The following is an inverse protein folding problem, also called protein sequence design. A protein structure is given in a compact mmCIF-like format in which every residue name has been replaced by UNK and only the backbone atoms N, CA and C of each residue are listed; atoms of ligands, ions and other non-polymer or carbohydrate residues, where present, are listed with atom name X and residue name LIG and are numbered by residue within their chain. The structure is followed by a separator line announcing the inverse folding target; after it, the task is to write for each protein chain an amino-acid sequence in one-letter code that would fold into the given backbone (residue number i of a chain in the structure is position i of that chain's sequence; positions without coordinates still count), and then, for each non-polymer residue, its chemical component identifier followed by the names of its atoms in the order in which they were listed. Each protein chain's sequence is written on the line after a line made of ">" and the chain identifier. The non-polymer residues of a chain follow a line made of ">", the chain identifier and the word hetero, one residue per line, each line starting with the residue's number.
data_IF_635179326928
#
_entry.id   IF_635179326928
#
_cell.length_a   1.000
_cell.length_b   1.000
_cell.length_c   1.000
_cell.angle_alpha   90.00
_cell.angle_beta   90.00
_cell.angle_gamma   90.00
#
_symmetry.space_group_name_H-M   'P 1'
#
loop_
_entity.id
_entity.type
_entity.pdbx_description
1 polymer ?
#
# COMPACT_ATOMS: atom_id res chain seq x y z
N UNK A 1 16.47 18.29 19.68
CA UNK A 1 15.81 19.00 20.99
C UNK A 1 15.55 18.00 21.60
N UNK A 2 15.40 18.02 23.14
CA UNK A 2 14.63 16.87 23.97
C UNK A 2 13.34 17.08 23.99
N UNK A 3 12.74 16.40 24.08
CA UNK A 3 11.20 15.80 24.87
C UNK A 3 10.93 15.42 25.67
N UNK A 4 10.05 15.42 26.86
CA UNK A 4 9.86 15.03 27.71
C UNK A 4 8.41 14.43 27.78
N UNK A 5 7.97 12.50 27.78
CA UNK A 5 7.06 12.51 27.97
C UNK A 5 6.16 12.84 28.49
N UNK A 6 4.39 13.16 28.15
CA UNK A 6 4.12 13.14 29.00
C UNK A 6 2.65 12.25 29.12
N UNK A 7 1.75 11.70 30.13
CA UNK A 7 0.73 11.02 30.32
C UNK A 7 -0.05 10.78 29.50
N UNK A 8 0.19 9.94 28.27
CA UNK A 8 -0.83 9.90 27.24
C UNK A 8 -0.48 10.20 25.89
N UNK A 9 0.60 10.51 26.08
CA UNK A 9 1.45 10.69 24.79
C UNK A 9 1.66 9.32 23.75
N UNK A 10 1.97 9.15 22.86
CA UNK A 10 2.12 8.34 22.05
C UNK A 10 3.13 8.93 20.89
N UNK A 11 4.14 8.22 20.54
CA UNK A 11 5.50 8.36 19.58
C UNK A 11 4.91 8.89 18.32
N UNK A 12 3.90 8.39 17.77
CA UNK A 12 3.51 8.46 16.60
C UNK A 12 2.61 10.34 16.99
N UNK A 13 2.30 10.63 17.75
CA UNK A 13 1.54 11.96 18.08
C UNK A 13 2.59 13.00 18.37
N UNK A 14 3.66 12.76 18.61
CA UNK A 14 4.56 13.26 19.24
C UNK A 14 5.51 13.40 17.55
N UNK A 15 5.63 13.16 17.09
CA UNK A 15 6.16 12.67 15.51
C UNK A 15 5.69 13.51 14.50
N UNK A 16 4.40 13.80 14.93
CA UNK A 16 3.21 14.41 14.18
C UNK A 16 3.54 15.71 14.33
N UNK A 17 3.27 16.24 15.83
CA UNK A 17 3.15 17.66 16.47
C UNK A 17 4.77 18.60 16.16
N UNK A 18 5.61 17.57 15.81
CA UNK A 18 7.19 17.82 15.29
C UNK A 18 7.47 18.05 13.96
N UNK A 19 6.50 17.30 13.02
CA UNK A 19 6.86 17.19 11.38
C UNK A 19 7.55 16.32 11.62
N UNK A 20 8.30 15.47 12.34
CA UNK A 20 9.50 14.43 12.43
C UNK A 20 9.01 13.21 11.96
N UNK A 21 9.06 12.23 10.86
CA UNK A 21 8.75 11.10 10.84
C UNK A 21 9.16 9.95 11.88
N UNK A 22 8.33 9.13 12.30
CA UNK A 22 8.37 8.10 13.72
C UNK A 22 10.11 7.76 13.55
N UNK A 23 9.97 6.92 12.45
CA UNK A 23 11.65 6.33 12.14
C UNK A 23 12.93 7.17 12.23
N UNK A 24 13.04 8.75 11.67
CA UNK A 24 13.82 9.35 11.90
C UNK A 24 14.00 9.74 13.84
N UNK A 25 12.91 9.82 14.48
CA UNK A 25 12.98 10.04 15.79
C UNK A 25 13.79 8.61 16.43
N UNK A 26 13.32 6.85 15.96
CA UNK A 26 13.44 5.82 16.72
C UNK A 26 15.03 5.92 16.11
N UNK A 27 15.61 5.74 14.89
CA UNK A 27 16.93 6.16 14.63
C UNK A 27 17.59 6.86 15.55
N UNK A 28 17.61 7.87 16.07
CA UNK A 28 17.77 8.69 16.96
C UNK A 28 17.98 8.13 18.79
N UNK A 29 16.93 7.77 19.15
CA UNK A 29 16.65 7.04 19.95
C UNK A 29 16.62 5.37 20.11
N UNK A 30 17.73 4.70 19.90
CA UNK A 30 18.16 3.56 19.53
C UNK A 30 17.70 2.87 21.28
N UNK A 31 17.33 3.37 22.16
CA UNK A 31 17.15 2.64 23.90
C UNK A 31 15.83 2.41 23.60
N UNK A 32 14.84 3.31 22.27
CA UNK A 32 13.51 2.73 22.32
C UNK A 32 13.10 1.90 20.99
N UNK A 33 13.17 0.03 22.28
CA UNK A 33 13.15 -1.14 21.48
C UNK A 33 11.53 -1.05 21.16
N UNK A 34 10.45 -0.73 21.57
CA UNK A 34 9.20 -0.74 21.03
C UNK A 34 8.91 0.78 20.96
N UNK A 35 8.25 1.13 19.80
CA UNK A 35 7.46 2.23 19.82
C UNK A 35 6.54 2.51 20.17
N UNK A 36 5.95 1.59 20.52
CA UNK A 36 4.64 1.74 21.58
C UNK A 36 4.65 2.03 22.57
N UNK A 37 5.83 1.52 23.26
CA UNK A 37 6.25 1.95 24.90
C UNK A 37 7.08 2.86 25.01
N UNK A 38 6.33 3.85 25.79
CA UNK A 38 7.87 5.35 26.20
C UNK A 38 6.45 5.55 27.19
N UNK A 39 7.35 6.06 28.00
CA UNK A 39 7.12 6.22 29.66
C UNK A 39 6.86 7.13 29.42
N UNK A 40 6.39 8.13 30.42
CA UNK A 40 6.12 9.53 31.33
C UNK A 40 7.07 9.78 32.01
N UNK A 41 7.71 11.02 31.25
CA UNK A 41 8.99 11.18 31.82
C UNK A 41 10.21 11.35 31.40
N UNK A 42 10.36 10.31 30.33
CA UNK A 42 11.49 9.91 29.52
C UNK A 42 11.38 10.93 28.63
N UNK A 43 12.85 11.02 28.41
CA UNK A 43 13.32 12.06 26.99
C UNK A 43 13.84 11.74 26.16
N UNK A 44 12.91 11.79 24.68
CA UNK A 44 13.32 11.53 23.50
C UNK A 44 13.88 12.73 22.84
N UNK A 45 15.03 12.67 21.81
CA UNK A 45 15.41 12.97 21.05
C UNK A 45 14.69 13.32 19.35
N UNK A 46 14.31 14.66 19.77
CA UNK A 46 13.18 14.85 18.30
C UNK A 46 14.47 15.46 17.45
N UNK A 47 15.17 15.44 16.74
CA UNK A 47 16.10 15.82 15.31
C UNK A 47 15.35 16.50 14.53
N UNK A 48 15.91 17.92 14.49
CA UNK A 48 15.45 18.91 13.25
C UNK A 48 15.76 18.93 12.04
N UNK A 49 14.78 18.70 11.06
CA UNK A 49 14.69 18.29 10.12
C UNK A 49 16.04 18.72 8.99
N UNK A 50 15.69 20.13 9.34
CA UNK A 50 16.64 21.28 9.07
C UNK A 50 18.04 20.76 8.78
N UNK A 51 18.84 20.49 9.58
CA UNK A 51 19.75 19.93 9.86
C UNK A 51 20.16 18.60 9.63
N UNK A 52 19.22 18.04 8.85
CA UNK A 52 19.78 16.52 8.40
C UNK A 52 20.30 17.09 6.85
N UNK A 53 21.47 16.25 6.26
CA UNK A 53 21.64 16.44 5.07
C UNK A 53 20.80 16.20 4.39
N UNK A 54 20.32 16.70 2.80
CA UNK A 54 18.89 15.89 2.46
C UNK A 54 19.48 14.09 1.65
N UNK A 55 21.33 14.38 1.57
CA UNK A 55 20.98 12.96 0.97
C UNK A 55 21.62 11.96 1.58
N UNK A 56 21.67 12.33 3.27
CA UNK A 56 21.38 10.64 4.16
C UNK A 56 20.01 10.08 4.34
N UNK A 57 19.41 11.20 4.59
CA UNK A 57 18.01 10.67 4.54
C UNK A 57 17.27 10.82 2.99
N UNK A 58 17.26 9.88 2.56
CA UNK A 58 15.90 9.90 1.47
C UNK A 58 15.15 9.19 2.71
N UNK A 59 14.39 9.89 3.27
CA UNK A 59 12.73 9.20 3.14
C UNK A 59 12.32 8.58 2.41
N UNK A 60 12.24 7.43 2.69
CA UNK A 60 11.32 6.12 1.77
C UNK A 60 10.05 6.99 0.93
N UNK A 61 10.51 7.46 -0.02
CA UNK A 61 10.01 8.11 -0.78
C UNK A 61 8.31 8.20 -0.93
N UNK A 62 7.71 8.49 -0.44
CA UNK A 62 6.06 8.17 -0.20
C UNK A 62 5.35 8.10 -1.76
N UNK A 63 4.86 6.80 -1.75
CA UNK A 63 4.52 6.64 -2.88
C UNK A 63 3.21 7.07 -3.46
N UNK A 64 3.62 8.33 -4.21
CA UNK A 64 2.52 9.30 -4.77
C UNK A 64 1.21 8.80 -5.54
N UNK A 65 0.10 8.81 -5.89
CA UNK A 65 -0.86 8.49 -6.49
C UNK A 65 -0.26 8.33 -7.76
N UNK A 66 0.57 9.88 -8.37
CA UNK A 66 1.18 9.23 -9.52
C UNK A 66 2.39 8.19 -9.76
N UNK A 67 2.99 8.00 -8.60
CA UNK A 67 4.11 7.18 -9.15
C UNK A 67 2.94 5.85 -8.84
N UNK A 68 2.63 5.38 -8.37
CA UNK A 68 1.47 4.10 -8.09
C UNK A 68 0.85 4.30 -9.60
N UNK A 69 0.49 4.78 -10.25
CA UNK A 69 -0.45 4.76 -11.48
C UNK A 69 0.81 4.86 -12.40
N UNK A 70 1.96 5.62 -12.83
CA UNK A 70 2.95 5.40 -13.75
C UNK A 70 3.34 4.42 -13.64
N UNK A 71 4.05 3.40 -12.59
CA UNK A 71 4.11 1.90 -12.77
C UNK A 71 3.33 1.05 -12.76
N UNK A 72 2.20 0.89 -11.84
CA UNK A 72 0.88 0.48 -12.99
C UNK A 72 0.68 0.43 -13.94
N UNK A 73 0.60 1.54 -14.51
CA UNK A 73 0.96 1.80 -16.69
C UNK A 73 2.26 0.98 -17.05
N UNK A 74 3.14 0.85 -16.46
CA UNK A 74 4.52 0.63 -17.23
C UNK A 74 4.91 -0.71 -17.73
N UNK A 75 3.25 -1.89 -17.11
CA UNK A 75 3.26 -3.20 -17.29
C UNK A 75 2.50 -3.46 -17.96
N UNK A 76 1.90 -2.56 -18.54
CA UNK A 76 0.97 -2.51 -19.59
C UNK A 76 1.49 -2.81 -21.41
N UNK A 77 0.83 -4.02 -21.72
CA UNK A 77 1.76 -4.28 -22.86
C UNK A 77 2.56 -5.16 -22.86
N UNK A 78 2.85 -5.95 -21.59
CA UNK A 78 4.16 -6.88 -21.51
C UNK A 78 3.42 -7.97 -21.56
N UNK A 79 2.50 -8.05 -22.52
CA UNK A 79 1.87 -9.46 -22.27
C UNK A 79 1.82 -10.65 -21.28
N UNK A 80 1.30 -10.11 -19.95
CA UNK A 80 1.54 -10.79 -18.93
C UNK A 80 0.27 -12.25 -18.54
N UNK A 81 0.45 -13.25 -18.43
CA UNK A 81 -0.58 -14.08 -18.45
C UNK A 81 -1.08 -14.20 -17.11
N UNK A 82 -2.36 -14.39 -16.92
CA UNK A 82 -3.04 -14.40 -15.79
C UNK A 82 -2.82 -15.90 -15.23
N UNK A 83 -2.61 -15.89 -13.54
CA UNK A 83 -2.61 -16.71 -12.79
C UNK A 83 -2.73 -16.75 -11.74
N UNK A 84 -3.97 -17.38 -11.19
CA UNK A 84 -4.03 -16.56 -9.95
C UNK A 84 -3.09 -17.14 -8.57
N UNK A 85 -2.65 -16.51 -7.70
CA UNK A 85 -1.83 -16.71 -6.86
C UNK A 85 -0.76 -16.55 -7.20
N UNK A 86 -0.07 -16.08 -8.46
CA UNK A 86 1.35 -15.64 -8.96
C UNK A 86 1.66 -14.34 -9.01
N UNK A 87 2.56 -13.80 -9.00
CA UNK A 87 3.67 -12.76 -9.18
C UNK A 87 3.76 -11.64 -7.54
N UNK A 88 4.05 -10.54 -7.58
CA UNK A 88 4.25 -9.55 -6.34
C UNK A 88 4.96 -10.36 -5.28
N UNK A 89 5.98 -11.18 -5.87
CA UNK A 89 7.00 -11.92 -4.78
C UNK A 89 8.12 -10.68 -4.18
N UNK A 90 8.52 -10.24 -5.66
CA UNK A 90 9.71 -9.25 -5.87
C UNK A 90 9.70 -8.12 -6.15
N UNK A 91 9.77 -6.97 -5.09
CA UNK A 91 9.21 -5.90 -5.47
C UNK A 91 10.06 -4.63 -6.13
N UNK A 92 11.27 -5.18 -6.54
CA UNK A 92 12.72 -4.12 -6.99
C UNK A 92 12.56 -5.08 -8.18
N UNK A 93 11.81 -6.26 -8.67
CA UNK A 93 11.95 -6.69 -10.17
C UNK A 93 11.52 -5.41 -11.20
N UNK A 94 11.72 -5.67 -12.32
CA UNK A 94 11.02 -4.47 -13.37
C UNK A 94 9.78 -4.61 -13.50
N UNK A 95 9.04 -6.25 -13.29
CA UNK A 95 7.94 -6.87 -13.55
C UNK A 95 7.12 -7.28 -12.49
N UNK A 96 6.22 -7.27 -12.26
CA UNK A 96 5.27 -7.51 -11.36
C UNK A 96 5.72 -9.55 -11.24
N UNK A 97 6.40 -9.87 -11.89
CA UNK A 97 6.66 -11.58 -12.20
C UNK A 97 7.68 -12.00 -12.88
N UNK A 98 8.72 -13.08 -12.57
CA UNK A 98 9.74 -13.49 -13.32
C UNK A 98 9.54 -14.32 -14.36
N UNK A 99 8.28 -15.29 -14.37
CA UNK A 99 8.17 -16.26 -15.04
C UNK A 99 6.66 -15.71 -15.84
N UNK A 100 7.05 -14.21 -16.18
CA UNK A 100 5.70 -13.82 -16.66
C UNK A 100 4.23 -13.96 -16.46
N UNK A 101 3.83 -14.77 -15.11
CA UNK A 101 2.42 -15.35 -14.43
C UNK A 101 2.41 -14.33 -13.80
N UNK A 102 0.83 -13.48 -13.24
CA UNK A 102 0.63 -12.58 -12.48
C UNK A 102 -0.76 -12.78 -12.14
N UNK A 103 -1.63 -12.45 -11.07
CA UNK A 103 -3.37 -11.66 -10.78
C UNK A 103 -3.16 -10.70 -10.49
N UNK A 104 -4.26 -10.66 -9.46
CA UNK A 104 -4.85 -9.13 -9.23
C UNK A 104 -3.73 -8.52 -7.80
N UNK A 105 -4.00 -9.70 -7.20
CA UNK A 105 -3.63 -8.61 -5.69
C UNK A 105 -2.03 -8.71 -5.90
N UNK A 106 -1.21 -9.97 -6.68
CA UNK A 106 0.35 -10.00 -6.56
C UNK A 106 0.92 -8.64 -7.68
N UNK A 107 0.02 -8.08 -8.58
CA UNK A 107 0.52 -6.97 -9.40
C UNK A 107 0.36 -6.01 -8.52
N UNK A 108 -0.97 -5.71 -7.41
CA UNK A 108 -0.96 -4.56 -6.42
C UNK A 108 0.24 -4.58 -5.73
N UNK A 109 0.49 -5.87 -4.94
CA UNK A 109 2.28 -5.85 -3.96
C UNK A 109 2.95 -5.47 -4.65
N UNK A 110 3.18 -5.74 -6.08
CA UNK A 110 4.51 -5.18 -6.52
C UNK A 110 4.10 -4.07 -7.14
N UNK A 111 3.20 -3.37 -7.43
CA UNK A 111 3.32 -1.50 -7.61
C UNK A 111 3.45 -0.87 -5.87
N UNK A 112 2.99 -1.72 -5.17
CA UNK A 112 3.24 -0.72 -3.74
C UNK A 112 4.03 -1.31 -3.53
N UNK A 113 5.25 -1.39 -4.42
CA UNK A 113 6.66 -1.96 -3.61
C UNK A 113 6.88 -2.86 -2.10
N UNK A 114 5.55 -3.84 -2.28
CA UNK A 114 5.56 -4.47 -1.41
C UNK A 114 5.93 -6.14 -1.62
N UNK A 115 6.40 -7.16 -0.66
CA UNK A 115 6.46 -8.51 -1.79
C UNK A 115 5.36 -8.93 -0.70
N UNK A 116 4.22 -9.64 -1.87
CA UNK A 116 2.94 -10.59 -1.49
C UNK A 116 3.03 -11.43 -0.24
N UNK A 117 4.55 -12.18 0.06
CA UNK A 117 4.48 -12.76 1.08
C UNK A 117 5.55 -11.70 1.74
N UNK A 118 4.46 -10.96 2.94
CA UNK A 118 5.34 -9.69 3.76
C UNK A 118 4.82 -10.32 5.36
N UNK A 119 6.37 -9.95 6.09
CA UNK A 119 5.94 -9.66 7.35
C UNK A 119 5.37 -8.52 8.29
N UNK A 120 4.86 -7.67 7.31
CA UNK A 120 3.75 -6.35 8.03
C UNK A 120 2.90 -7.65 9.34
N UNK A 121 2.92 -6.90 10.52
CA UNK A 121 2.60 -7.42 11.39
C UNK A 121 0.73 -7.87 11.50
N UNK A 122 -0.19 -6.79 10.89
CA UNK A 122 -1.36 -6.88 10.61
C UNK A 122 -1.67 -8.10 9.73
N UNK A 123 -1.02 -8.87 8.59
CA UNK A 123 -1.09 -9.61 7.18
C UNK A 123 -0.62 -10.94 8.33
N UNK A 124 -0.14 -10.78 9.58
CA UNK A 124 0.65 -12.57 10.25
C UNK A 124 -0.60 -13.09 11.06
N UNK A 125 -0.48 -14.44 11.42
CA UNK A 125 0.03 -15.06 10.72
C UNK A 125 0.21 -15.75 9.02
N UNK A 126 1.01 -16.10 8.78
CA UNK A 126 0.97 -16.59 7.69
C UNK A 126 1.41 -15.15 6.15
N UNK A 127 1.03 -13.95 6.11
CA UNK A 127 1.90 -13.00 5.22
C UNK A 127 1.17 -13.38 3.97
N UNK A 128 0.29 -13.75 3.64
CA UNK A 128 0.10 -13.53 2.03
C UNK A 128 -0.75 -12.72 2.17
N UNK A 129 -0.69 -11.85 1.08
CA UNK A 129 -1.31 -10.48 1.05
C UNK A 129 -2.82 -10.73 -0.37
N UNK A 130 -3.57 -10.93 -0.13
CA UNK A 130 -4.76 -11.28 -0.93
C UNK A 130 -5.96 -10.11 -0.75
N UNK A 131 -7.00 -10.78 -1.48
CA UNK A 131 -7.97 -9.55 -1.51
C UNK A 131 -8.78 -9.62 -0.42
N UNK A 132 -9.00 -10.94 0.25
CA UNK A 132 -9.85 -10.80 1.85
C UNK A 132 -9.07 -10.25 2.93
N UNK A 133 -7.60 -10.18 3.06
CA UNK A 133 -6.88 -9.21 3.89
C UNK A 133 -6.64 -7.91 3.84
N UNK A 134 -6.84 -7.56 2.15
CA UNK A 134 -6.84 -6.31 2.12
C UNK A 134 -8.56 -5.38 2.20
N UNK A 135 -9.24 -6.40 1.92
CA UNK A 135 -10.71 -5.84 2.86
C UNK A 135 -10.56 -5.77 4.34
N UNK A 136 -9.70 -7.31 4.84
CA UNK A 136 -9.96 -6.85 6.60
C UNK A 136 -8.77 -5.67 7.09
N UNK A 137 -8.19 -5.25 5.95
CA UNK A 137 -7.38 -3.79 6.52
C UNK A 137 -8.04 -2.73 6.02
N UNK A 138 -8.52 -2.64 5.26
CA UNK A 138 -9.53 -1.11 5.25
C UNK A 138 -10.68 -1.40 5.98
N UNK A 139 -11.15 -2.23 5.77
CA UNK A 139 -12.28 -2.63 7.32
C UNK A 139 -11.91 -2.28 8.81
N UNK A 140 -10.50 -2.85 9.26
CA UNK A 140 -10.41 -2.32 10.38
C UNK A 140 -9.77 -1.08 10.52
N UNK A 141 -8.89 -0.73 9.72
CA UNK A 141 -7.85 0.65 9.87
C UNK A 141 -6.44 -0.07 10.59
N UNK A 142 -6.18 -1.02 10.06
CA UNK A 142 -5.24 -1.43 10.92
C UNK A 142 -4.12 -1.98 10.74
N UNK A 143 -3.67 -1.84 8.86
CA UNK A 143 -2.97 -2.43 7.95
C UNK A 143 -2.02 -0.99 7.37
N UNK A 144 -1.92 -1.22 6.26
CA UNK A 144 -1.32 -0.86 5.06
C UNK A 144 -2.07 0.36 4.56
N UNK A 145 -3.53 0.41 4.88
CA UNK A 145 -5.00 1.14 3.64
C UNK A 145 -5.45 2.14 4.62
N UNK A 146 -5.51 3.28 4.76
CA UNK A 146 -6.70 4.02 5.23
C UNK A 146 -8.17 4.03 4.12
N UNK A 147 -9.06 3.57 5.24
CA UNK A 147 -10.78 3.70 4.49
C UNK A 147 -10.67 5.24 3.40
N UNK A 148 -11.81 4.85 2.55
CA UNK A 148 -11.90 5.83 1.62
C UNK A 148 -14.22 5.87 1.66
N UNK A 149 -14.48 6.99 1.96
CA UNK A 149 -15.68 6.77 1.45
C UNK A 149 -15.93 7.11 -0.56
N UNK A 150 -15.16 8.30 -0.64
CA UNK A 150 -14.99 8.35 -2.02
C UNK A 150 -13.88 8.07 -2.95
N UNK A 151 -13.74 7.35 -4.25
CA UNK A 151 -12.40 6.97 -4.47
C UNK A 151 -11.89 8.16 -4.91
N UNK A 152 -10.14 7.85 -4.98
CA UNK A 152 -9.21 9.20 -5.38
C UNK A 152 -8.21 8.28 -6.48
N UNK A 153 -7.33 8.83 -7.24
CA UNK A 153 -6.55 8.32 -7.70
C UNK A 153 -5.59 7.68 -7.03
N UNK A 154 -4.80 7.08 -7.51
CA UNK A 154 -4.09 5.98 -7.01
C UNK A 154 -4.14 4.64 -5.89
N UNK A 155 -5.68 4.97 -5.40
CA UNK A 155 -6.29 3.88 -4.33
C UNK A 155 -6.26 2.72 -4.97
N UNK A 156 -6.77 1.85 -4.15
CA UNK A 156 -6.89 0.50 -4.48
C UNK A 156 -8.69 0.27 -4.22
N UNK A 157 -9.18 -0.36 -5.36
CA UNK A 157 -10.61 -0.62 -5.52
C UNK A 157 -10.66 -2.27 -4.91
N UNK A 158 -11.00 -2.83 -4.56
CA UNK A 158 -11.29 -4.11 -3.66
C UNK A 158 -12.29 -4.75 -3.58
N UNK A 159 -12.99 -5.64 -3.48
CA UNK A 159 -13.77 -6.84 -3.30
C UNK A 159 -13.37 -8.14 -3.16
N UNK A 160 -13.78 -8.93 -1.52
CA UNK A 160 -13.16 -10.34 -1.02
C UNK A 160 -14.04 -11.20 -2.13
N UNK A 161 -13.15 -12.08 -2.29
CA UNK A 161 -13.80 -13.54 -2.71
C UNK A 161 -15.33 -13.90 -1.62
N UNK A 162 -15.51 -13.67 -1.08
CA UNK A 162 -16.68 -14.35 -0.35
C UNK A 162 -16.60 -16.08 -0.19
N UNK A 163 -17.69 -16.27 -1.71
CA UNK A 163 -18.06 -17.78 -1.95
C UNK A 163 -17.42 -18.15 -3.72
N UNK A 164 -17.04 -16.82 -4.17
CA UNK A 164 -16.38 -16.69 -5.15
C UNK A 164 -14.68 -16.50 -5.47
N UNK A 165 -14.17 -15.96 -5.93
CA UNK A 165 -12.94 -15.03 -6.36
C UNK A 165 -12.84 -13.28 -6.35
N UNK A 166 -12.14 -13.05 -5.16
CA UNK A 166 -12.20 -11.55 -5.21
C UNK A 166 -11.51 -10.71 -6.19
N UNK A 167 -11.09 -9.60 -6.20
CA UNK A 167 -10.65 -8.81 -7.31
C UNK A 167 -10.29 -7.47 -6.70
N UNK A 168 -9.08 -7.08 -7.07
CA UNK A 168 -8.12 -5.67 -6.78
C UNK A 168 -7.75 -5.45 -7.96
N UNK A 169 -7.53 -3.56 -8.41
CA UNK A 169 -6.95 -2.82 -8.96
C UNK A 169 -6.86 -1.54 -8.06
N UNK A 170 -5.86 -0.69 -9.39
CA UNK A 170 -5.75 0.68 -8.97
C UNK A 170 -6.83 1.67 -9.46
N UNK A 171 -7.24 2.25 -9.00
CA UNK A 171 -7.83 3.38 -9.46
C UNK A 171 -7.33 4.68 -10.06
N UNK A 172 -6.97 4.63 -11.90
CA UNK A 172 -6.63 5.56 -12.30
C UNK A 172 -7.11 6.54 -13.35
N UNK A 173 -8.49 6.71 -13.27
CA UNK A 173 -8.77 7.71 -13.56
C UNK A 173 -10.33 8.49 -12.60
N UNK A 174 -10.83 9.35 -11.98
CA UNK A 174 -11.85 9.96 -11.09
C UNK A 174 -12.54 10.85 -11.48
N UNK A 175 -13.76 10.41 -11.86
CA UNK A 175 -14.35 12.20 -12.30
C UNK A 175 -15.55 12.34 -12.01
N UNK A 176 -16.09 13.64 -11.12
CA UNK A 176 -16.99 13.62 -10.44
C UNK A 176 -17.34 12.93 -9.29
N UNK A 177 -16.48 12.23 -8.50
CA UNK A 177 -16.32 11.82 -7.46
C UNK A 177 -16.83 9.95 -7.95
N UNK A 178 -16.61 9.84 -8.86
CA UNK A 178 -16.28 8.42 -8.99
C UNK A 178 -15.74 7.57 -9.86
N UNK A 179 -15.09 6.37 -10.04
CA UNK A 179 -14.24 5.74 -10.83
C UNK A 179 -14.46 5.76 -12.60
N UNK A 180 -13.54 6.39 -13.13
CA UNK A 180 -13.82 6.06 -14.47
C UNK A 180 -12.76 5.25 -15.28
N UNK A 181 -11.89 4.69 -14.59
CA UNK A 181 -10.82 3.50 -14.73
C UNK A 181 -10.44 2.88 -13.56
N UNK A 182 -9.68 2.21 -14.39
CA UNK A 182 -9.31 1.10 -13.17
C UNK A 182 -8.03 0.48 -13.88
N UNK A 183 -6.78 0.25 -13.24
CA UNK A 183 -5.62 -0.93 -14.03
C UNK A 183 -5.90 -1.98 -13.03
N UNK A 184 -5.85 -3.16 -14.00
CA UNK A 184 -6.19 -4.26 -12.52
C UNK A 184 -5.71 -5.72 -13.78
N UNK A 185 -5.30 -6.65 -12.91
CA UNK A 185 -4.84 -7.64 -13.28
C UNK A 185 -5.77 -8.79 -13.48
N UNK A 186 -6.39 -9.49 -14.49
CA UNK A 186 -7.49 -10.44 -14.71
C UNK A 186 -7.38 -11.36 -15.37
N UNK A 187 -8.45 -12.20 -15.33
CA UNK A 187 -8.66 -13.56 -16.04
C UNK A 187 -9.56 -13.10 -17.59
N UNK A 188 -9.98 -12.17 -17.33
CA UNK A 188 -10.57 -11.57 -18.27
C UNK A 188 -10.20 -10.69 -19.36
N UNK A 189 -9.13 -9.41 -18.84
CA UNK A 189 -8.56 -9.22 -19.65
C UNK A 189 -7.42 -9.96 -20.29
N UNK A 190 -6.73 -11.08 -19.76
CA UNK A 190 -5.92 -11.74 -20.28
C UNK A 190 -7.35 -12.65 -21.92
N UNK A 191 -8.04 -13.11 -21.40
CA UNK A 191 -8.65 -13.77 -22.45
C UNK A 191 -8.93 -12.77 -23.53
N UNK A 192 -9.27 -11.43 -23.72
CA UNK A 192 -9.56 -10.26 -24.71
C UNK A 192 -8.39 -9.85 -24.92
N UNK A 193 -6.83 -9.76 -24.69
CA UNK A 193 -5.97 -8.98 -25.19
C UNK A 193 -5.09 -9.66 -25.19
N UNK A 194 -4.71 -10.59 -24.87
CA UNK A 194 -3.78 -11.60 -24.21
C UNK A 194 -2.53 -11.08 -23.42
N UNK A 195 -3.15 -10.24 -22.85
CA UNK A 195 -2.50 -9.14 -21.53
C UNK A 195 -3.07 -9.34 -20.10
N UNK A 196 -3.04 -9.54 -18.96
CA UNK A 196 -3.42 -9.95 -18.09
C UNK A 196 -3.94 -8.75 -17.15
N UNK A 197 -2.91 -7.54 -17.61
CA UNK A 197 -2.84 -6.01 -16.95
C UNK A 197 -3.01 -5.11 -18.15
N UNK A 198 -4.54 -4.64 -17.67
CA UNK A 198 -5.53 -3.48 -18.40
C UNK A 198 -5.98 -2.79 -17.93
N UNK A 199 -5.81 -1.48 -18.43
CA UNK A 199 -6.63 -0.21 -17.75
C UNK A 199 -7.86 -0.52 -18.21
N UNK A 200 -8.95 -0.29 -17.81
CA UNK A 200 -10.14 -0.64 -18.38
C UNK A 200 -11.40 0.12 -17.14
N UNK A 201 -12.89 0.30 -17.78
CA UNK A 201 -13.94 0.52 -17.03
C UNK A 201 -14.18 -0.26 -15.65
N UNK A 202 -14.65 0.71 -14.66
CA UNK A 202 -14.31 0.24 -13.64
C UNK A 202 -15.89 -1.26 -13.34
N UNK A 203 -16.31 -1.18 -14.37
CA UNK A 203 -17.72 -2.27 -14.46
C UNK A 203 -17.47 -3.25 -13.24
N UNK A 204 -16.37 -3.78 -13.38
CA UNK A 204 -16.14 -5.74 -12.79
C UNK A 204 -15.95 -4.99 -11.51
N UNK A 205 -15.99 -3.55 -10.59
CA UNK A 205 -15.84 -3.13 -9.45
C UNK A 205 -17.33 -2.38 -8.88
N UNK A 206 -18.03 -2.25 -9.67
CA UNK A 206 -19.25 -1.39 -9.61
C UNK A 206 -20.24 -2.25 -8.70
N UNK A 207 -19.66 -2.99 -7.68
CA UNK A 207 -20.61 -3.48 -6.34
C UNK A 207 -20.99 -2.68 -5.02
N UNK A 208 -21.53 -3.20 -4.43
CA UNK A 208 -22.11 -2.74 -3.07
C UNK A 208 -20.91 -2.66 -1.86
N UNK A 209 -20.47 -3.97 -2.05
CA UNK A 209 -19.49 -4.81 -1.33
C UNK A 209 -18.17 -4.24 -1.55
N UNK A 210 -17.78 -3.06 -2.93
CA UNK A 210 -16.48 -2.68 -3.17
C UNK A 210 -16.01 -1.77 -2.14
N UNK A 211 -14.75 -1.95 -1.57
CA UNK A 211 -14.14 -0.82 -0.97
C UNK A 211 -13.02 -0.19 -1.37
N UNK A 212 -12.84 1.15 -1.28
CA UNK A 212 -11.45 2.03 -1.33
C UNK A 212 -10.57 1.68 -0.35
N UNK A 213 -9.26 1.99 -0.39
CA UNK A 213 -8.07 1.62 0.54
C UNK A 213 -6.75 2.88 -0.14
N UNK A 214 -6.55 3.86 0.78
CA UNK A 214 -5.26 4.85 0.30
C UNK A 214 -4.23 3.94 0.49
N UNK A 215 -3.31 3.39 -0.01
CA UNK A 215 -2.18 2.98 0.98
C UNK A 215 -1.25 4.06 1.32
N UNK A 216 -0.81 3.67 3.02
CA UNK A 216 -0.03 4.60 3.77
C UNK A 216 0.99 4.20 4.34
N UNK A 217 1.64 2.92 3.38
CA UNK A 217 2.99 2.09 3.79
C UNK A 217 4.25 2.77 3.49
#
# INVERSE_FOLDING_TARGET
>A
MYYKVKKGDMLGKIAKAYKVPIQLILAHNQAIINPNMIFEGQLIYIPNIEDIPVKKFQFAKQLTAQDIINKARSVIGKRIVYKLGAGGMDEKYPLPTKNGECDCSGFVCWVLGLSRKTKIPFYQPGGWIYTDSMVEDINRNAGIFDRLTVPEVGCIVVYGAGKEIGHVGFVSEVENGKMKKVIHCSSGNYKSFKDAIQETSPKVFERADALWGRFVG
#
